data_IF_980691209157
#
_entry.id   IF_980691209157
#
_cell.length_a   1.000
_cell.length_b   1.000
_cell.length_c   1.000
_cell.angle_alpha   90.00
_cell.angle_beta   90.00
_cell.angle_gamma   90.00
#
_symmetry.space_group_name_H-M   'P 1'
#
loop_
_entity.id
_entity.type
_entity.pdbx_description
1 polymer ?
#
# COMPACT_ATOMS: atom_id res chain seq x y z
N UNK A 1 -16.67 19.51 -28.63
CA UNK A 1 -15.33 19.59 -27.79
C UNK A 1 -15.22 20.43 -26.06
N UNK A 2 -15.57 19.20 -25.36
CA UNK A 2 -15.64 19.50 -23.77
C UNK A 2 -14.56 19.30 -23.29
N UNK A 3 -14.17 20.69 -22.38
CA UNK A 3 -13.13 20.32 -21.72
C UNK A 3 -13.17 19.36 -20.79
N UNK A 4 -11.90 18.62 -20.16
CA UNK A 4 -11.99 16.97 -19.89
C UNK A 4 -10.92 17.48 -18.26
N UNK A 5 -11.36 18.77 -17.90
CA UNK A 5 -9.80 19.26 -16.71
C UNK A 5 -10.86 18.35 -15.36
N UNK A 6 -10.40 17.08 -15.82
CA UNK A 6 -10.48 16.30 -13.93
C UNK A 6 -9.62 16.98 -13.05
N UNK A 7 -10.64 17.71 -12.12
CA UNK A 7 -9.81 18.56 -10.95
C UNK A 7 -9.05 17.40 -9.81
N UNK A 8 -8.11 17.46 -9.51
CA UNK A 8 -6.78 17.05 -9.30
C UNK A 8 -7.24 17.58 -8.02
N UNK A 9 -8.30 18.03 -6.99
CA UNK A 9 -8.59 18.90 -6.30
C UNK A 9 -8.07 17.45 -4.51
N UNK A 10 -6.97 17.65 -4.12
CA UNK A 10 -6.12 17.13 -2.93
C UNK A 10 -7.46 17.35 -1.82
N UNK A 11 -8.37 16.04 -1.93
CA UNK A 11 -9.85 16.06 -0.93
C UNK A 11 -8.80 16.02 0.85
N UNK A 12 -9.53 16.74 1.86
CA UNK A 12 -9.37 16.69 3.34
C UNK A 12 -8.97 14.66 3.34
N UNK A 13 -9.23 14.35 2.98
CA UNK A 13 -8.73 12.66 3.11
C UNK A 13 -7.98 12.32 3.14
N UNK A 14 -7.66 12.46 1.50
CA UNK A 14 -6.25 11.88 0.91
C UNK A 14 -5.06 13.00 1.77
N UNK A 15 -5.24 14.31 2.19
CA UNK A 15 -4.19 14.44 2.67
C UNK A 15 -4.16 14.29 4.67
N UNK A 16 -5.31 13.84 5.00
CA UNK A 16 -5.01 13.01 5.90
C UNK A 16 -4.53 11.89 6.28
N UNK A 17 -4.72 10.69 5.04
CA UNK A 17 -4.13 9.52 4.69
C UNK A 17 -2.44 9.97 3.93
N UNK A 18 -2.23 10.96 3.51
CA UNK A 18 -0.56 11.23 3.22
C UNK A 18 -0.15 11.28 4.46
N UNK A 19 -0.64 12.41 5.45
CA UNK A 19 -0.02 12.21 6.69
C UNK A 19 0.17 11.62 7.91
N UNK A 20 -0.89 10.36 7.20
CA UNK A 20 -0.26 9.46 8.58
C UNK A 20 0.75 8.93 8.08
N UNK A 21 0.93 8.35 6.81
CA UNK A 21 1.88 7.90 6.04
C UNK A 21 3.20 8.40 6.17
N UNK A 22 3.36 9.70 6.25
CA UNK A 22 4.32 10.27 6.58
C UNK A 22 4.88 10.07 7.89
N UNK A 23 3.98 9.81 8.83
CA UNK A 23 4.76 9.58 10.54
C UNK A 23 6.15 8.17 10.17
N UNK A 24 5.47 7.07 9.29
CA UNK A 24 6.23 5.89 8.89
C UNK A 24 7.34 6.17 8.08
N UNK A 25 7.24 7.08 6.87
CA UNK A 25 7.97 7.51 5.89
C UNK A 25 8.25 8.98 5.21
N UNK A 26 9.41 9.43 5.96
CA UNK A 26 9.48 10.58 5.26
C UNK A 26 9.48 11.14 4.03
N UNK A 27 9.65 10.39 3.21
CA UNK A 27 9.74 10.19 1.66
C UNK A 27 8.73 10.35 0.83
N UNK A 28 7.08 10.30 1.61
CA UNK A 28 5.99 9.97 0.83
C UNK A 28 6.01 11.33 0.33
N UNK A 29 5.63 11.67 -1.07
CA UNK A 29 5.41 12.53 -2.10
C UNK A 29 3.67 12.64 -2.35
N UNK A 30 3.17 11.51 -3.05
CA UNK A 30 1.63 11.39 -3.44
C UNK A 30 1.45 10.17 -3.10
N UNK A 31 -0.05 10.22 -2.77
CA UNK A 31 -0.53 9.10 -3.13
C UNK A 31 -1.08 8.51 -4.61
N UNK A 32 -0.32 7.33 -4.67
CA UNK A 32 -0.59 7.21 -6.26
C UNK A 32 -2.43 6.27 -6.28
N UNK A 33 -2.93 5.00 -5.51
CA UNK A 33 -3.77 4.60 -5.34
C UNK A 33 -4.15 3.96 -4.38
N UNK A 34 -5.58 3.43 -3.98
CA UNK A 34 -5.47 2.82 -2.97
C UNK A 34 -6.67 1.79 -3.01
N UNK A 35 -6.23 0.97 -2.48
CA UNK A 35 -7.60 -0.25 -1.66
C UNK A 35 -8.13 0.11 0.03
N UNK A 36 -9.70 0.03 -0.50
CA UNK A 36 -10.21 0.31 1.24
C UNK A 36 -10.16 -0.61 1.76
N UNK A 37 -10.37 -1.85 1.51
CA UNK A 37 -10.05 -3.14 2.48
C UNK A 37 -8.84 -4.35 1.72
N UNK A 38 -7.98 -4.74 2.34
CA UNK A 38 -7.30 -5.35 1.99
C UNK A 38 -7.03 -6.97 3.34
N UNK A 39 -6.34 -7.61 3.45
CA UNK A 39 -6.14 -8.70 4.45
C UNK A 39 -4.75 -9.46 3.96
N UNK A 40 -3.53 -8.85 4.37
CA UNK A 40 -2.90 -9.76 4.80
C UNK A 40 -2.38 -11.22 5.03
N UNK A 41 -1.81 -11.96 4.38
CA UNK A 41 -1.59 -13.40 4.61
C UNK A 41 0.24 -13.42 3.84
N UNK A 42 0.38 -14.35 5.20
CA UNK A 42 1.77 -15.04 4.67
C UNK A 42 2.28 -16.35 4.73
N UNK A 43 3.03 -16.45 3.42
CA UNK A 43 2.99 -17.66 3.18
C UNK A 43 4.08 -18.68 4.28
N UNK A 44 4.13 -19.80 4.96
CA UNK A 44 5.04 -20.63 5.61
C UNK A 44 5.04 -21.60 4.87
N UNK A 45 6.75 -21.78 5.21
CA UNK A 45 7.43 -22.91 3.56
C UNK A 45 7.53 -24.16 4.88
N UNK A 46 7.36 -23.89 5.95
CA UNK A 46 7.60 -25.46 6.77
C UNK A 46 5.92 -26.38 7.10
N UNK A 47 4.56 -25.46 6.93
CA UNK A 47 3.41 -26.56 6.68
C UNK A 47 3.28 -25.98 5.45
N UNK A 48 3.89 -25.31 4.15
CA UNK A 48 3.32 -25.06 2.95
C UNK A 48 1.62 -24.87 3.08
N UNK A 49 1.57 -23.47 3.70
CA UNK A 49 0.04 -23.15 4.17
C UNK A 49 0.43 -21.72 3.97
N UNK A 50 -0.93 -20.93 4.04
CA UNK A 50 -0.95 -19.51 4.00
C UNK A 50 -1.66 -19.60 5.15
N UNK A 51 -1.00 -18.60 6.09
CA UNK A 51 -1.64 -18.16 7.19
C UNK A 51 -2.06 -16.50 7.27
N UNK A 52 -3.43 -16.67 7.85
CA UNK A 52 -4.25 -15.20 8.22
C UNK A 52 -3.13 -14.33 8.89
N UNK A 53 -2.67 -13.35 9.15
CA UNK A 53 -2.04 -12.43 9.42
C UNK A 53 -2.98 -11.47 10.94
N UNK A 54 -2.47 -10.62 11.50
CA UNK A 54 -3.16 -9.66 12.32
C UNK A 54 -3.02 -8.40 11.79
N UNK A 55 -2.80 -8.17 10.69
CA UNK A 55 -3.18 -6.76 9.70
C UNK A 55 -4.22 -7.13 8.79
N UNK A 56 -5.63 -6.14 8.64
CA UNK A 56 -6.31 -5.81 7.50
C UNK A 56 -6.87 -5.05 7.72
N UNK A 57 -6.84 -4.06 6.88
CA UNK A 57 -7.47 -2.34 6.49
C UNK A 57 -7.54 -2.07 5.22
N UNK A 58 -6.36 -0.73 5.39
CA UNK A 58 -6.81 -0.46 3.77
C UNK A 58 -5.70 -0.01 3.20
N UNK A 59 -5.57 0.04 1.78
CA UNK A 59 -3.65 0.09 1.56
C UNK A 59 -3.41 1.32 0.33
N UNK A 60 -1.98 1.87 0.67
CA UNK A 60 -2.13 3.02 -0.14
C UNK A 60 -0.62 2.46 -0.72
N UNK A 61 -0.63 2.90 -2.42
CA UNK A 61 0.15 3.02 -2.90
C UNK A 61 1.08 4.43 -3.18
N UNK A 62 1.97 4.88 -2.79
CA UNK A 62 2.50 6.10 -3.02
C UNK A 62 4.07 6.15 -4.01
N UNK A 63 4.15 7.56 -4.13
CA UNK A 63 5.25 7.78 -4.61
C UNK A 63 6.41 8.20 -3.46
N UNK A 64 7.31 8.19 -4.04
CA UNK A 64 8.71 8.72 -2.81
C UNK A 64 9.54 9.39 -3.41
N UNK A 65 10.31 10.51 -2.29
CA UNK A 65 11.38 11.51 -2.65
C UNK A 65 12.66 10.70 -2.87
N UNK A 66 12.98 9.70 -2.22
CA UNK A 66 13.74 8.68 -2.04
C UNK A 66 14.06 7.63 -3.06
N UNK A 67 15.04 6.53 -3.68
CA UNK A 67 15.02 5.41 -3.75
C UNK A 67 14.54 4.46 -2.84
N UNK A 68 13.92 3.23 -2.86
CA UNK A 68 12.63 3.41 -4.08
C UNK A 68 11.98 4.20 -4.27
N UNK A 69 11.78 4.61 -5.60
CA UNK A 69 10.37 5.30 -5.97
C UNK A 69 9.15 5.26 -5.27
N UNK A 70 8.72 4.18 -5.73
CA UNK A 70 7.52 3.10 -5.24
C UNK A 70 7.31 2.90 -3.89
N UNK A 71 6.20 2.63 -2.87
CA UNK A 71 5.88 1.90 -1.83
C UNK A 71 4.97 1.79 -1.62
N UNK A 72 4.33 0.57 -0.82
CA UNK A 72 2.84 0.40 -0.48
C UNK A 72 2.64 0.42 1.60
N UNK A 73 1.51 1.30 1.65
CA UNK A 73 1.72 1.15 3.08
C UNK A 73 0.19 0.39 3.22
N UNK A 74 0.00 0.02 4.58
CA UNK A 74 -0.88 -0.81 5.04
C UNK A 74 -1.18 -0.14 6.14
N UNK A 75 -2.53 0.20 6.17
CA UNK A 75 -2.88 0.93 8.09
C UNK A 75 -3.74 -0.02 8.24
N UNK A 76 -3.53 -0.66 9.30
CA UNK A 76 -3.92 -1.73 9.81
C UNK A 76 -4.94 -1.05 10.69
N UNK A 77 -6.43 -1.63 10.79
CA UNK A 77 -7.31 -1.20 11.28
C UNK A 77 -7.58 -2.00 12.49
N UNK A 78 -6.92 -3.30 12.97
CA UNK A 78 -7.04 -4.42 14.14
C UNK A 78 -6.33 -4.00 15.14
N UNK A 79 -4.91 -3.54 15.11
CA UNK A 79 -4.33 -2.80 15.85
C UNK A 79 -2.88 -1.40 14.82
N UNK A 80 -2.02 -1.31 15.72
CA UNK A 80 -1.00 -0.33 15.96
C UNK A 80 -0.32 -0.50 14.59
N UNK A 81 -0.20 -1.79 14.18
CA UNK A 81 1.49 -2.62 13.68
C UNK A 81 0.54 -3.09 11.82
N UNK A 82 1.40 -1.17 11.58
CA UNK A 82 1.26 -0.57 10.19
C UNK A 82 2.28 -1.35 9.04
N UNK A 83 1.99 -1.86 8.06
CA UNK A 83 2.86 -2.34 7.05
C UNK A 83 3.33 -1.28 6.24
N UNK A 84 4.94 -0.88 5.65
CA UNK A 84 5.62 -0.13 4.83
C UNK A 84 6.40 -1.03 3.82
N UNK A 85 6.20 -1.36 2.77
CA UNK A 85 6.91 -2.27 1.66
C UNK A 85 7.19 -1.23 0.58
N UNK A 86 8.50 -1.16 0.73
CA UNK A 86 9.30 -0.24 -0.52
C UNK A 86 8.90 -1.17 -2.00
N UNK A 87 9.05 -0.67 -2.87
CA UNK A 87 8.77 -1.76 -4.24
C UNK A 87 10.32 -1.62 -4.73
N UNK A 88 10.60 -2.67 -5.27
CA UNK A 88 12.29 -2.61 -5.43
C UNK A 88 12.12 -3.08 -7.11
N UNK A 89 13.22 -3.79 -7.68
CA UNK A 89 13.00 -4.01 -8.84
C UNK A 89 13.16 -5.69 -8.78
N UNK A 90 13.74 -6.02 -8.09
CA UNK A 90 14.02 -7.87 -7.45
C UNK A 90 12.09 -8.21 -7.02
N UNK A 91 11.52 -6.94 -6.68
CA UNK A 91 10.07 -7.60 -5.61
C UNK A 91 9.43 -8.02 -7.21
N UNK A 92 8.79 -9.59 -6.94
CA UNK A 92 7.96 -10.08 -7.78
C UNK A 92 6.89 -10.25 -7.55
N UNK A 93 5.87 -9.78 -8.06
CA UNK A 93 4.13 -10.15 -8.30
C UNK A 93 3.81 -10.55 -9.34
N UNK A 94 2.87 -11.22 -9.05
CA UNK A 94 1.95 -12.68 -9.43
C UNK A 94 0.56 -11.97 -8.54
N UNK A 95 -0.47 -11.82 -10.19
CA UNK A 95 -1.86 -11.62 -9.75
C UNK A 95 -2.59 -13.43 -10.06
N UNK A 96 -3.49 -13.33 -9.12
CA UNK A 96 -4.04 -14.74 -8.72
C UNK A 96 -5.72 -14.26 -8.34
N UNK A 97 -6.20 -13.98 -9.36
CA UNK A 97 -7.65 -13.40 -8.62
C UNK A 97 -8.11 -14.65 -7.34
N UNK A 98 -8.53 -13.73 -6.62
CA UNK A 98 -9.03 -12.33 -6.39
C UNK A 98 -7.79 -11.80 -5.41
N UNK A 99 -6.42 -12.28 -5.60
CA UNK A 99 -5.51 -12.34 -4.93
C UNK A 99 -3.82 -11.99 -5.31
N UNK A 100 -3.12 -10.61 -5.18
CA UNK A 100 -2.20 -10.47 -5.27
C UNK A 100 -0.89 -11.03 -4.49
N UNK A 101 -0.41 -11.94 -5.08
CA UNK A 101 1.24 -12.54 -4.40
C UNK A 101 2.50 -11.71 -4.70
N UNK A 102 3.10 -11.55 -3.40
CA UNK A 102 4.06 -10.59 -3.61
C UNK A 102 5.38 -11.72 -2.96
N UNK A 103 6.76 -11.67 -3.59
CA UNK A 103 7.81 -11.63 -2.92
C UNK A 103 8.90 -10.42 -3.19
N UNK A 104 9.33 -10.47 -1.90
CA UNK A 104 10.67 -9.51 -2.04
C UNK A 104 11.83 -10.50 -1.82
#
# INVERSE_FOLDING_TARGET
MADNSLSWTSTPELKLNLNAIKKCDQFVVNIIDTASQVALYKFNSETQAWEKTEVEGALFVYSRSSHPKTAFFIMNRLNMNNIMEPITRSMEFKMQDPFLLFRN
#
